data_IF_197048628881
#
_entry.id   IF_197048628881
#
_cell.length_a   1.000
_cell.length_b   1.000
_cell.length_c   1.000
_cell.angle_alpha   90.00
_cell.angle_beta   90.00
_cell.angle_gamma   90.00
#
_symmetry.space_group_name_H-M   'P 1'
#
loop_
_entity.id
_entity.type
_entity.pdbx_description
1 polymer ?
#
# COMPACT_ATOMS: atom_id res chain seq x y z
N UNK A 1 0.59 6.33 -18.16
CA UNK A 1 1.86 6.37 -18.16
C UNK A 1 1.65 5.85 -16.37
N UNK A 2 0.84 6.37 -15.41
CA UNK A 2 0.79 5.55 -14.09
C UNK A 2 0.69 4.41 -14.15
N UNK A 3 -0.27 3.56 -15.10
CA UNK A 3 -0.85 2.94 -15.48
C UNK A 3 0.00 1.82 -15.93
N UNK A 4 0.94 2.32 -16.72
CA UNK A 4 2.27 1.15 -17.27
C UNK A 4 3.01 0.56 -16.11
N UNK A 5 3.20 1.61 -15.14
CA UNK A 5 4.20 1.24 -13.95
C UNK A 5 3.29 0.10 -13.07
N UNK A 6 2.53 0.51 -12.98
CA UNK A 6 1.45 -0.55 -11.92
C UNK A 6 0.98 -2.03 -12.98
N UNK A 7 1.12 -2.01 -14.34
CA UNK A 7 1.07 -3.04 -15.12
C UNK A 7 2.45 -3.26 -15.06
N UNK A 8 3.19 -2.97 -15.79
CA UNK A 8 4.87 -3.49 -15.92
C UNK A 8 4.82 -4.36 -14.51
N UNK A 9 5.08 -3.43 -13.08
CA UNK A 9 5.23 -4.23 -11.89
C UNK A 9 4.16 -5.19 -11.61
N UNK A 10 3.13 -5.28 -11.89
CA UNK A 10 2.35 -6.88 -11.91
C UNK A 10 2.82 -7.63 -12.59
N UNK A 11 3.07 -7.86 -13.97
CA UNK A 11 4.25 -8.69 -14.80
C UNK A 11 4.93 -9.12 -14.08
N UNK A 12 6.28 -8.25 -13.94
CA UNK A 12 7.47 -8.56 -13.05
C UNK A 12 7.10 -9.21 -12.05
N UNK A 13 6.68 -8.64 -10.99
CA UNK A 13 5.89 -9.56 -9.90
C UNK A 13 5.10 -11.29 -10.25
N UNK A 14 4.17 -11.29 -11.32
CA UNK A 14 3.71 -12.36 -11.63
C UNK A 14 4.63 -13.31 -12.07
N UNK A 15 5.58 -12.88 -12.27
CA UNK A 15 6.68 -13.77 -13.10
C UNK A 15 7.55 -14.12 -12.28
N UNK A 16 8.30 -13.39 -11.15
CA UNK A 16 8.66 -14.29 -10.24
C UNK A 16 8.44 -14.87 -8.97
N UNK A 17 6.95 -14.50 -8.68
CA UNK A 17 6.74 -15.45 -7.89
C UNK A 17 5.68 -16.84 -8.15
N UNK A 18 5.82 -17.02 -9.52
CA UNK A 18 5.31 -18.29 -10.04
C UNK A 18 6.31 -19.38 -10.29
N UNK A 19 7.16 -19.21 -9.52
CA UNK A 19 8.28 -20.18 -9.24
C UNK A 19 9.29 -19.81 -8.13
N UNK A 20 8.77 -19.34 -7.51
CA UNK A 20 9.80 -19.15 -6.24
C UNK A 20 9.19 -19.90 -5.33
N UNK A 21 10.49 -20.56 -4.58
CA UNK A 21 10.12 -21.42 -3.10
C UNK A 21 10.27 -20.35 -2.47
N UNK A 22 10.21 -19.06 -1.78
CA UNK A 22 10.04 -18.11 -1.04
C UNK A 22 9.39 -16.58 -1.59
N UNK A 23 7.90 -16.40 -1.76
CA UNK A 23 7.38 -16.19 -2.38
C UNK A 23 7.50 -14.55 -1.33
N UNK A 24 7.57 -14.37 -0.27
CA UNK A 24 7.34 -13.16 0.59
C UNK A 24 8.79 -12.93 -0.15
N UNK A 25 10.19 -13.18 0.09
CA UNK A 25 11.09 -12.33 -0.42
C UNK A 25 11.22 -12.17 -1.76
N UNK A 26 10.56 -13.38 -2.71
CA UNK A 26 11.07 -12.64 -4.09
C UNK A 26 10.02 -11.51 -4.25
N UNK A 27 8.56 -10.72 -3.62
CA UNK A 27 7.63 -10.37 -3.69
C UNK A 27 8.75 -8.78 -3.36
N UNK A 28 9.40 -9.08 -1.98
CA UNK A 28 10.23 -7.54 -1.66
C UNK A 28 11.02 -7.13 -2.08
N UNK A 29 12.35 -7.79 -2.80
CA UNK A 29 13.18 -7.78 -3.88
C UNK A 29 12.23 -7.29 -5.20
N UNK A 30 11.36 -7.65 -5.79
CA UNK A 30 10.84 -6.99 -6.73
C UNK A 30 10.13 -5.32 -6.56
N UNK A 31 9.28 -5.47 -5.34
CA UNK A 31 8.61 -4.42 -4.80
C UNK A 31 10.21 -3.39 -5.39
N UNK A 32 11.64 -3.75 -4.02
CA UNK A 32 12.12 -2.71 -4.12
C UNK A 32 12.38 -2.35 -5.46
N UNK A 33 12.79 -3.75 -6.21
CA UNK A 33 13.75 -2.88 -7.53
C UNK A 33 13.10 -1.93 -8.37
N UNK A 34 11.09 -2.26 -8.09
CA UNK A 34 10.25 -1.44 -8.95
C UNK A 34 9.88 -0.18 -8.59
N UNK A 35 10.18 0.31 -7.40
CA UNK A 35 9.91 1.26 -6.95
C UNK A 35 11.40 2.45 -7.02
N UNK A 36 12.57 1.44 -6.99
CA UNK A 36 13.70 2.82 -6.65
C UNK A 36 13.33 2.61 -9.21
N UNK A 37 13.28 2.27 -9.49
CA UNK A 37 12.80 2.14 -11.06
C UNK A 37 12.12 3.24 -11.31
N UNK A 38 10.72 3.00 -10.86
CA UNK A 38 9.92 3.78 -10.98
C UNK A 38 10.24 5.43 -10.31
N UNK A 39 10.45 5.96 -9.40
CA UNK A 39 11.09 6.53 -8.75
C UNK A 39 11.79 7.34 -9.60
N UNK A 40 13.27 6.75 -10.09
CA UNK A 40 14.35 7.32 -11.04
C UNK A 40 13.22 7.41 -12.54
N UNK A 41 12.66 7.11 -13.09
CA UNK A 41 11.85 7.01 -14.42
C UNK A 41 10.34 8.52 -14.11
N UNK A 42 10.07 8.60 -12.99
CA UNK A 42 9.17 9.58 -12.28
C UNK A 42 10.07 10.82 -12.61
N UNK A 43 11.25 10.84 -12.00
CA UNK A 43 12.39 12.40 -12.25
C UNK A 43 12.25 12.97 -13.57
N UNK A 44 12.68 11.71 -14.44
CA UNK A 44 12.80 11.88 -15.30
C UNK A 44 11.98 12.18 -16.48
N UNK A 45 10.59 12.35 -15.93
CA UNK A 45 9.36 12.25 -16.79
C UNK A 45 8.36 13.10 -16.04
N UNK A 46 8.86 14.22 -15.48
CA UNK A 46 7.86 14.93 -14.68
C UNK A 46 6.89 14.94 -13.68
N UNK A 47 6.86 13.73 -13.43
CA UNK A 47 5.62 12.65 -12.83
C UNK A 47 5.95 12.64 -11.35
N UNK A 48 5.17 12.75 -10.64
CA UNK A 48 5.47 12.92 -8.99
C UNK A 48 5.88 11.72 -8.50
N UNK A 49 7.26 11.10 -7.59
CA UNK A 49 8.17 10.56 -7.62
C UNK A 49 7.03 9.13 -6.59
N UNK A 50 6.06 10.10 -5.48
CA UNK A 50 5.58 8.79 -4.61
C UNK A 50 4.39 8.20 -5.51
N UNK A 51 3.56 9.13 -6.50
CA UNK A 51 2.40 8.80 -7.21
C UNK A 51 3.29 7.00 -8.33
N UNK A 52 4.16 7.53 -8.51
CA UNK A 52 4.92 6.14 -8.96
C UNK A 52 5.03 4.75 -8.29
N UNK A 53 5.53 5.43 -6.48
CA UNK A 53 5.52 4.30 -5.75
C UNK A 53 4.46 3.72 -5.01
N UNK A 54 3.13 4.19 -5.29
CA UNK A 54 1.21 4.14 -5.07
C UNK A 54 0.99 3.16 -6.26
N UNK A 55 1.81 3.58 -7.57
CA UNK A 55 1.80 2.65 -8.89
C UNK A 55 2.31 1.19 -8.73
N UNK A 56 3.34 0.98 -8.51
CA UNK A 56 4.22 0.21 -8.02
C UNK A 56 3.51 -0.72 -7.10
N UNK A 57 2.82 -0.23 -5.33
CA UNK A 57 2.53 -0.75 -4.71
C UNK A 57 0.72 -2.01 -5.64
N UNK A 58 0.06 -1.31 -6.37
CA UNK A 58 -1.29 -1.10 -6.59
C UNK A 58 -0.79 -2.44 -7.43
N UNK A 59 -0.02 -2.29 -8.35
CA UNK A 59 0.46 -3.31 -9.81
C UNK A 59 0.64 -4.64 -8.93
N UNK A 60 1.79 -4.15 -7.38
CA UNK A 60 1.83 -5.69 -7.12
C UNK A 60 1.03 -6.63 -6.60
N UNK A 61 -0.23 -5.50 -5.76
CA UNK A 61 -1.04 -6.53 -4.65
C UNK A 61 -2.21 -6.92 -6.19
N UNK A 62 -2.12 -6.60 -7.06
CA UNK A 62 -3.19 -6.69 -8.12
C UNK A 62 -2.42 -7.99 -8.98
N UNK A 63 -0.68 -8.51 -8.69
CA UNK A 63 -0.05 -9.61 -9.08
C UNK A 63 -0.62 -10.74 -7.97
N UNK A 64 -0.76 -10.73 -6.70
CA UNK A 64 -0.67 -10.69 -6.06
C UNK A 64 -2.09 -11.91 -6.12
N UNK A 65 -3.28 -11.24 -5.97
CA UNK A 65 -4.50 -11.16 -6.36
C UNK A 65 -5.06 -12.55 -7.30
N UNK A 66 -3.76 -12.94 -8.43
CA UNK A 66 -3.81 -14.21 -9.49
C UNK A 66 -2.85 -15.01 -9.02
N UNK A 67 -1.89 -15.15 -7.90
CA UNK A 67 -1.60 -16.42 -7.48
C UNK A 67 -2.09 -16.61 -5.82
N UNK A 68 -2.80 -17.88 -6.13
CA UNK A 68 -3.13 -18.13 -4.88
C UNK A 68 -2.46 -18.85 -3.65
N UNK A 69 -2.26 -18.32 -2.51
CA UNK A 69 -2.61 -18.60 -1.08
C UNK A 69 -1.65 -17.50 -0.09
N UNK A 70 -1.45 -16.04 -0.25
CA UNK A 70 -1.31 -15.52 0.88
C UNK A 70 -1.01 -13.51 0.53
N UNK A 71 -2.13 -13.61 -0.66
CA UNK A 71 -2.39 -11.81 -1.23
C UNK A 71 -1.83 -11.14 0.40
N UNK A 72 -3.19 -11.42 1.44
CA UNK A 72 -3.11 -10.91 2.38
C UNK A 72 -1.96 -10.56 3.20
N UNK A 73 -1.37 -11.38 3.66
CA UNK A 73 0.15 -11.83 4.64
C UNK A 73 0.92 -10.64 3.79
N UNK A 74 1.30 -11.03 2.51
CA UNK A 74 2.24 -10.46 1.08
C UNK A 74 1.35 -9.06 1.33
N UNK A 75 0.52 -8.68 1.13
CA UNK A 75 0.10 -7.23 1.72
C UNK A 75 1.27 -6.20 2.40
N UNK A 76 1.32 -6.56 3.79
CA UNK A 76 1.94 -6.24 4.46
C UNK A 76 3.54 -5.77 3.93
N UNK A 77 4.18 -6.76 3.33
CA UNK A 77 5.46 -6.92 2.88
C UNK A 77 5.65 -6.27 1.70
N UNK A 78 4.41 -5.97 1.14
CA UNK A 78 4.73 -5.22 -0.33
C UNK A 78 4.88 -3.61 0.05
N UNK A 79 3.55 -3.02 0.83
CA UNK A 79 3.44 -1.75 1.56
C UNK A 79 4.81 -1.97 2.39
N UNK A 80 5.15 -2.64 3.07
CA UNK A 80 6.46 -2.01 3.99
C UNK A 80 7.57 -2.04 3.25
N UNK A 81 7.96 -2.77 2.05
CA UNK A 81 9.09 -2.91 1.18
C UNK A 81 9.07 -1.34 0.55
N UNK A 82 7.75 -0.73 0.28
CA UNK A 82 7.76 0.38 -1.04
C UNK A 82 7.57 1.58 -0.01
N UNK A 83 7.64 1.57 0.71
CA UNK A 83 7.75 2.87 1.94
C UNK A 83 9.35 2.69 2.39
N UNK A 84 10.00 2.17 2.53
CA UNK A 84 11.42 1.59 3.16
C UNK A 84 12.08 2.02 1.67
N UNK A 85 12.55 1.69 0.73
CA UNK A 85 12.74 2.04 -0.44
C UNK A 85 12.47 3.21 -0.75
N UNK A 86 11.25 3.77 -1.06
CA UNK A 86 10.96 5.65 -0.99
C UNK A 86 11.72 6.23 -0.12
N UNK A 87 11.74 5.37 1.22
CA UNK A 87 12.20 6.67 2.11
C UNK A 87 13.79 6.46 2.51
N UNK A 88 14.06 5.23 1.91
CA UNK A 88 16.02 5.21 1.73
C UNK A 88 16.13 5.77 0.32
N UNK A 89 15.44 6.12 -0.45
CA UNK A 89 15.83 7.19 -1.61
C UNK A 89 15.20 8.66 -1.80
N UNK A 90 15.35 8.90 -0.52
CA UNK A 90 15.24 10.44 0.01
C UNK A 90 13.76 10.99 -0.22
N UNK A 91 12.88 10.38 -0.28
CA UNK A 91 11.42 10.79 -0.34
C UNK A 91 10.73 10.63 1.07
N UNK A 92 9.47 11.75 0.91
CA UNK A 92 8.83 11.70 2.92
C UNK A 92 8.35 10.36 3.16
N UNK A 93 8.79 9.27 4.04
CA UNK A 93 7.94 8.75 4.40
C UNK A 93 6.41 8.57 4.93
N UNK A 94 6.25 9.77 5.49
CA UNK A 94 4.82 10.15 5.80
C UNK A 94 3.80 9.96 4.25
N UNK A 95 4.28 10.64 3.44
CA UNK A 95 3.84 10.58 1.77
C UNK A 95 3.61 9.05 1.54
N UNK A 96 4.89 8.75 1.45
CA UNK A 96 4.52 7.29 1.25
C UNK A 96 3.61 6.14 1.68
N UNK A 97 3.63 6.47 3.36
CA UNK A 97 2.73 5.96 3.65
C UNK A 97 1.29 5.85 3.24
N UNK A 98 1.25 6.89 3.71
CA UNK A 98 -0.15 7.23 2.95
C UNK A 98 -0.83 6.71 1.45
N UNK A 99 0.63 7.14 0.31
CA UNK A 99 0.33 6.64 -0.73
C UNK A 99 0.11 4.99 -0.99
N UNK A 100 1.39 4.43 -0.81
CA UNK A 100 1.16 3.06 -0.51
C UNK A 100 0.20 2.37 -0.03
N UNK A 101 -0.48 2.84 1.11
CA UNK A 101 -1.79 2.13 1.55
C UNK A 101 -3.03 2.71 0.46
N UNK A 102 -3.04 3.50 0.45
CA UNK A 102 -4.07 3.85 -0.94
C UNK A 102 -4.04 2.58 -2.13
N UNK A 103 -2.64 2.28 -2.63
CA UNK A 103 -2.06 2.11 -4.07
C UNK A 103 -2.46 0.62 -3.66
N UNK A 104 -1.97 -0.02 -2.51
CA UNK A 104 -2.82 -1.54 -2.04
C UNK A 104 -4.08 -1.40 -1.53
N UNK A 105 -4.82 -0.81 -1.09
CA UNK A 105 -6.27 -0.87 -1.09
C UNK A 105 -6.99 -0.94 -2.49
N UNK A 106 -6.51 -0.02 -3.37
CA UNK A 106 -7.11 0.12 -4.63
C UNK A 106 -6.72 -1.03 -5.35
N UNK A 107 -5.52 -1.97 -5.62
CA UNK A 107 -4.67 -2.64 -6.42
C UNK A 107 -6.01 -4.01 -5.74
N UNK A 108 -5.78 -4.36 -4.51
CA UNK A 108 -6.87 -5.38 -4.53
C UNK A 108 -8.35 -5.07 -4.96
N UNK A 109 -9.12 -3.68 -5.21
CA UNK A 109 -10.14 -3.77 -5.26
C UNK A 109 -10.43 -3.87 -7.10
N UNK A 110 -9.17 -3.53 -7.87
CA UNK A 110 -9.35 -4.01 -9.15
C UNK A 110 -9.19 -5.53 -9.63
N UNK A 111 -8.41 -6.65 -9.21
CA UNK A 111 -9.04 -8.07 -9.07
C UNK A 111 -9.99 -8.24 -8.05
N UNK A 112 -10.65 -7.78 -7.65
CA UNK A 112 -11.88 -7.95 -6.62
C UNK A 112 -11.65 -8.57 -5.60
N UNK A 113 -10.23 -8.81 -4.60
CA UNK A 113 -9.83 -9.07 -3.98
C UNK A 113 -10.60 -8.56 -2.23
N UNK A 114 -10.40 -9.28 -1.01
CA UNK A 114 -10.62 -8.62 0.24
C UNK A 114 -9.90 -7.48 0.42
N UNK A 115 -10.86 -6.13 -0.29
CA UNK A 115 -10.88 -4.52 0.15
C UNK A 115 -10.56 -4.35 1.82
N UNK A 116 -11.49 -4.98 2.85
CA UNK A 116 -11.46 -4.77 4.11
C UNK A 116 -9.91 -5.49 5.06
N UNK A 117 -9.66 -6.77 4.48
CA UNK A 117 -8.55 -7.54 4.99
C UNK A 117 -6.96 -6.70 4.17
N UNK A 118 -7.04 -6.72 3.26
CA UNK A 118 -5.86 -5.85 2.72
C UNK A 118 -6.00 -4.60 3.06
N UNK A 119 -7.26 -3.64 3.67
CA UNK A 119 -6.68 -2.71 3.85
C UNK A 119 -6.01 -2.97 5.48
N UNK A 120 -6.58 -3.77 6.29
CA UNK A 120 -5.85 -4.06 7.67
C UNK A 120 -4.18 -4.15 7.63
N UNK A 121 -4.20 -5.51 6.75
CA UNK A 121 -2.65 -5.52 6.29
C UNK A 121 -1.65 -4.78 5.88
N UNK A 122 -2.28 -3.54 4.98
CA UNK A 122 -1.78 -2.39 4.37
C UNK A 122 -1.07 -1.56 5.81
N UNK A 123 -2.36 -1.31 6.30
CA UNK A 123 -1.75 -0.12 7.75
C UNK A 123 -1.00 -1.24 8.60
N UNK A 124 -0.94 -2.42 8.81
CA UNK A 124 0.26 -3.36 9.51
C UNK A 124 1.55 -3.00 8.78
N UNK A 125 1.66 -3.39 7.71
CA UNK A 125 3.23 -3.01 6.96
C UNK A 125 3.12 -1.76 7.10
N UNK A 126 2.31 -0.56 6.79
CA UNK A 126 2.93 1.14 7.35
C UNK A 126 3.36 1.22 8.38
N UNK A 127 2.84 0.77 9.64
CA UNK A 127 3.04 1.14 10.82
C UNK A 127 4.71 0.36 10.99
N UNK A 128 4.69 -0.82 10.58
CA UNK A 128 6.35 -1.67 10.67
C UNK A 128 7.41 -1.03 9.85
N UNK A 129 6.79 -0.17 8.88
CA UNK A 129 7.94 0.45 7.77
C UNK A 129 8.20 1.71 8.79
N UNK A 130 7.22 2.34 9.00
CA UNK A 130 6.94 3.53 9.60
C UNK A 130 8.51 3.64 10.77
N UNK A 131 7.96 2.42 11.67
CA UNK A 131 9.24 2.34 12.94
C UNK A 131 10.23 1.94 12.35
N UNK A 132 10.47 1.30 11.26
CA UNK A 132 12.21 0.90 10.81
C UNK A 132 12.69 2.23 10.19
N UNK A 133 11.94 2.79 9.75
CA UNK A 133 12.26 4.85 8.99
C UNK A 133 12.26 5.74 9.43
N UNK A 134 11.91 5.86 10.85
CA UNK A 134 12.19 6.60 12.48
C UNK A 134 11.08 7.23 12.32
N UNK A 135 9.63 7.33 11.92
CA UNK A 135 8.46 7.77 11.45
C UNK A 135 7.18 7.38 12.64
N UNK A 136 7.40 8.26 13.71
CA UNK A 136 6.68 8.19 15.16
C UNK A 136 5.03 7.68 14.88
N UNK A 137 4.80 6.28 16.15
CA UNK A 137 3.95 5.43 15.67
C UNK A 137 2.66 6.00 15.22
N UNK A 138 1.96 7.08 15.93
CA UNK A 138 0.60 7.60 15.72
C UNK A 138 0.45 8.43 14.92
N UNK A 139 1.51 9.07 14.16
CA UNK A 139 1.55 9.93 12.85
C UNK A 139 1.58 9.12 11.69
N UNK A 140 2.36 7.83 11.82
CA UNK A 140 2.29 6.79 10.63
C UNK A 140 0.62 5.98 10.51
N UNK A 141 0.12 5.99 11.67
CA UNK A 141 -1.13 5.42 11.89
C UNK A 141 -2.41 6.45 11.17
N UNK A 142 -2.46 7.53 11.66
CA UNK A 142 -2.78 8.58 11.29
C UNK A 142 -2.71 8.43 9.46
N UNK A 143 -1.34 9.01 8.92
CA UNK A 143 -1.41 8.78 7.84
C UNK A 143 -1.63 7.63 6.73
N UNK A 144 -1.72 6.18 7.52
CA UNK A 144 -1.75 4.92 6.48
C UNK A 144 -3.34 5.09 6.84
N UNK A 145 -3.98 5.12 7.52
CA UNK A 145 -5.42 5.49 7.68
C UNK A 145 -6.29 6.67 6.64
N UNK A 146 -5.40 7.53 6.81
CA UNK A 146 -5.98 8.24 5.93
C UNK A 146 -6.10 7.90 4.40
N UNK A 147 -4.48 7.28 3.93
CA UNK A 147 -4.23 6.60 2.76
C UNK A 147 -5.50 5.58 2.54
N UNK A 148 -5.98 4.85 3.26
CA UNK A 148 -6.70 3.72 3.33
C UNK A 148 -8.02 4.19 2.96
N UNK A 149 -8.34 5.44 3.91
CA UNK A 149 -9.67 6.36 3.29
C UNK A 149 -9.63 6.86 2.02
N UNK A 150 -8.87 7.29 1.89
CA UNK A 150 -9.03 8.28 0.51
C UNK A 150 -9.19 6.89 -1.07
N UNK A 151 -8.45 5.69 -0.84
CA UNK A 151 -8.77 4.72 -0.90
C UNK A 151 -10.30 4.21 -1.32
N UNK A 152 -10.85 4.27 0.16
CA UNK A 152 -11.86 3.61 -0.58
C UNK A 152 -13.44 4.72 -0.66
N UNK A 153 -13.04 6.01 -0.42
CA UNK A 153 -13.95 6.80 -1.07
C UNK A 153 -13.61 7.25 -2.99
N UNK A 154 -12.15 6.62 -3.29
CA UNK A 154 -12.24 6.92 -4.56
C UNK A 154 -12.60 5.99 -5.04
N UNK A 155 -13.23 4.78 -4.61
CA UNK A 155 -13.57 3.26 -5.05
C UNK A 155 -15.54 3.38 -4.52
N UNK A 156 -15.89 4.54 -4.01
CA UNK A 156 -16.99 4.63 -3.73
C UNK A 156 -17.71 4.03 -2.33
N UNK A 157 -19.14 4.94 -1.80
CA UNK A 157 -19.15 4.72 -0.47
C UNK A 157 -19.49 3.71 0.05
N UNK A 158 -19.92 2.41 -0.53
CA UNK A 158 -19.34 0.77 -0.03
C UNK A 158 -17.96 0.49 0.09
N UNK A 159 -17.27 0.98 -0.62
CA UNK A 159 -15.96 0.41 -0.56
C UNK A 159 -14.99 1.33 0.65
N UNK A 160 -15.83 2.37 0.94
CA UNK A 160 -15.68 3.40 2.00
C UNK A 160 -15.85 2.83 3.69
N UNK A 161 -17.35 2.32 3.58
CA UNK A 161 -17.77 2.08 4.71
C UNK A 161 -17.19 0.69 5.08
N UNK A 162 -16.34 -0.20 3.97
CA UNK A 162 -15.89 -1.54 4.20
C UNK A 162 -14.50 -1.56 4.74
N UNK A 163 -13.73 -0.55 4.20
CA UNK A 163 -12.32 0.06 5.03
C UNK A 163 -12.72 0.68 5.86
N UNK A 164 -13.27 1.41 6.00
CA UNK A 164 -14.33 2.18 8.12
C UNK A 164 -14.20 0.79 8.91
N UNK A 165 -15.24 -0.03 7.96
CA UNK A 165 -15.89 -1.02 9.05
C UNK A 165 -14.18 -1.79 9.63
N UNK A 166 -13.82 -2.48 8.30
CA UNK A 166 -12.19 -3.33 8.75
C UNK A 166 -11.19 -2.63 9.55
N UNK A 167 -11.09 -1.67 9.62
CA UNK A 167 -10.33 -0.64 10.64
C UNK A 167 -10.64 -0.28 12.11
N UNK A 168 -12.35 -0.38 11.97
CA UNK A 168 -12.93 -0.69 13.22
C UNK A 168 -12.69 -2.08 14.43
N UNK A 169 -12.89 -2.95 13.16
CA UNK A 169 -12.67 -4.33 13.73
C UNK A 169 -11.37 -4.75 13.91
N UNK A 170 -11.01 -4.07 13.79
CA UNK A 170 -8.67 -4.93 14.03
C UNK A 170 -8.72 -3.90 15.08
N UNK A 171 -8.13 -5.28 15.81
CA UNK A 171 -7.67 -5.17 17.70
C UNK A 171 -6.63 -4.11 17.84
N UNK A 172 -5.57 -4.19 16.64
CA UNK A 172 -4.32 -3.07 16.67
C UNK A 172 -4.79 -1.46 16.62
N UNK A 173 -5.70 -1.29 16.15
CA UNK A 173 -5.74 -0.06 15.96
C UNK A 173 -6.33 0.82 16.91
N UNK A 174 -5.97 1.92 17.30
CA UNK A 174 -6.66 2.49 18.50
C UNK A 174 -7.64 3.28 18.29
N UNK A 175 -9.05 3.53 19.21
CA UNK A 175 -9.90 4.07 18.75
C UNK A 175 -10.63 5.10 18.70
N UNK A 176 -9.11 6.19 19.34
CA UNK A 176 -8.95 7.35 18.87
C UNK A 176 -8.31 8.24 18.03
N UNK A 177 -7.80 7.83 17.28
CA UNK A 177 -6.93 7.60 16.04
C UNK A 177 -8.02 7.55 14.57
N UNK A 178 -8.61 6.22 15.22
CA UNK A 178 -9.72 6.27 14.49
C UNK A 178 -11.15 7.65 13.98
N UNK A 179 -10.95 7.53 15.47
CA UNK A 179 -12.13 8.72 15.25
C UNK A 179 -11.71 10.36 15.03
N UNK A 180 -10.08 10.36 14.87
CA UNK A 180 -9.83 11.65 14.69
C UNK A 180 -9.13 11.54 13.07
N UNK A 181 -9.38 10.28 12.37
CA UNK A 181 -9.11 10.22 11.14
C UNK A 181 -11.09 10.49 10.22
N UNK A 182 -11.73 9.80 11.27
CA UNK A 182 -12.87 9.44 10.45
C UNK A 182 -14.26 10.52 10.93
N UNK A 183 -13.75 11.12 12.13
CA UNK A 183 -14.68 12.12 12.78
C UNK A 183 -14.25 13.52 13.08
N UNK A 184 -14.06 13.65 11.28
CA UNK A 184 -14.02 15.28 11.44
C UNK A 184 -15.53 15.72 10.82
N UNK A 185 -16.80 14.91 10.55
CA UNK A 185 -17.82 15.17 10.35
C UNK A 185 -18.72 15.30 12.09
N UNK A 186 -18.23 15.79 12.69
CA UNK A 186 -19.52 16.28 13.07
C UNK A 186 -20.05 17.64 13.23
N UNK A 187 -21.12 18.00 13.03
CA UNK A 187 -22.36 19.00 12.64
C UNK A 187 -21.87 20.07 13.01
#
# INVERSE_FOLDING_TARGET
MLSEIANKTRNAITTVVKDADDVVSAVRESVTSNVVGAVHNAQAMATAPIEAVSEVVRGAIAALGGVSHSAIETTSHVVKSAITAAAQNGHDAREAIQSTVKGAVLGAAEVGGDVGKTTVSAVTGAIEAAREVGVGATEATKDALAGAMKAGTELGGHAAETVKSALHGAVAMPKDLLASVFGSGKS
#
